data_IF_324491002455
#
_entry.id   IF_324491002455
#
_cell.length_a   1.000
_cell.length_b   1.000
_cell.length_c   1.000
_cell.angle_alpha   90.00
_cell.angle_beta   90.00
_cell.angle_gamma   90.00
#
_symmetry.space_group_name_H-M   'P 1'
#
loop_
_entity.id
_entity.type
_entity.pdbx_description
1 polymer ?
#
# COMPACT_ATOMS: atom_id res chain seq x y z
N UNK A 1 20.89 0.31 -3.88
CA UNK A 1 20.05 1.23 -3.03
C UNK A 1 18.99 0.06 -2.95
N UNK A 2 18.39 -0.45 -1.97
CA UNK A 2 16.66 -1.04 -2.50
C UNK A 2 15.52 -0.80 -2.56
N UNK A 3 15.32 -0.46 -3.81
CA UNK A 3 13.74 0.17 -3.22
C UNK A 3 12.65 -0.66 -3.21
N UNK A 4 11.28 -0.39 -2.04
CA UNK A 4 10.29 -1.01 -1.97
C UNK A 4 9.19 -0.21 -2.79
N UNK A 5 8.73 -1.30 -3.53
CA UNK A 5 6.98 -0.88 -3.87
C UNK A 5 6.08 -1.57 -3.23
N UNK A 6 4.99 -0.99 -2.46
CA UNK A 6 3.77 -1.36 -2.44
C UNK A 6 2.83 -1.79 -3.08
N UNK A 7 2.51 -2.98 -3.44
CA UNK A 7 1.30 -3.55 -4.58
C UNK A 7 -0.28 -3.39 -3.69
N UNK A 8 -1.44 -3.55 -4.21
CA UNK A 8 -2.53 -3.87 -3.90
C UNK A 8 -2.47 -5.38 -4.59
N UNK A 9 -2.59 -6.65 -3.58
CA UNK A 9 -3.20 -7.94 -3.96
C UNK A 9 -4.73 -7.80 -3.98
N UNK A 10 -5.12 -7.76 -5.20
CA UNK A 10 -6.58 -7.22 -5.78
C UNK A 10 -7.52 -9.02 -5.48
N UNK A 11 -7.15 -9.96 -4.93
CA UNK A 11 -7.60 -11.63 -4.52
C UNK A 11 -7.93 -11.27 -2.27
N UNK A 12 -6.94 -10.41 -2.30
CA UNK A 12 -7.65 -10.03 -0.79
C UNK A 12 -8.36 -8.58 -0.32
N UNK A 13 -7.85 -7.73 -1.34
CA UNK A 13 -8.69 -6.19 -1.64
C UNK A 13 -9.70 -6.87 -1.28
N UNK A 14 -10.72 -6.23 -0.07
CA UNK A 14 -12.30 -6.08 -0.15
C UNK A 14 -12.69 -4.51 -0.71
N UNK A 15 -11.59 -3.55 -0.95
CA UNK A 15 -12.72 -2.64 -1.24
C UNK A 15 -13.30 -1.52 -0.62
N UNK A 16 -12.39 -1.66 0.84
CA UNK A 16 -12.94 -1.11 2.19
C UNK A 16 -12.50 0.66 2.72
N UNK A 17 -11.78 0.89 1.29
CA UNK A 17 -10.79 2.35 1.17
C UNK A 17 -10.12 2.52 2.28
N UNK A 18 -10.14 2.31 3.02
CA UNK A 18 -9.28 2.70 4.69
C UNK A 18 -7.61 3.45 3.95
N UNK A 19 -6.99 2.68 3.56
CA UNK A 19 -5.86 3.15 2.93
C UNK A 19 -5.74 4.01 2.02
N UNK A 20 -6.95 4.55 1.63
CA UNK A 20 -7.21 5.92 0.42
C UNK A 20 -7.65 7.09 1.48
N UNK A 21 -8.79 6.63 2.45
CA UNK A 21 -9.03 7.83 3.69
C UNK A 21 -8.67 8.31 4.76
N UNK A 22 -8.07 6.79 5.54
CA UNK A 22 -7.49 6.82 6.90
C UNK A 22 -5.98 7.34 6.82
N UNK A 23 -5.37 6.49 6.12
CA UNK A 23 -4.13 6.34 5.99
C UNK A 23 -3.83 6.68 4.28
N UNK A 24 -3.88 7.93 3.93
CA UNK A 24 -3.71 8.14 2.75
C UNK A 24 -2.33 8.85 2.47
N UNK A 25 -2.11 7.88 1.16
CA UNK A 25 -0.77 7.65 0.59
C UNK A 25 -0.60 9.34 0.04
N UNK A 26 0.63 9.95 0.78
CA UNK A 26 0.93 11.16 0.38
C UNK A 26 1.67 11.61 -0.41
N UNK A 27 2.37 10.01 -1.88
CA UNK A 27 2.96 10.34 -2.76
C UNK A 27 2.17 9.55 -3.64
N UNK A 28 1.17 10.08 -4.43
CA UNK A 28 0.08 9.56 -5.28
C UNK A 28 0.75 9.06 -6.79
N UNK A 29 1.47 10.31 -7.28
CA UNK A 29 2.32 10.25 -8.72
C UNK A 29 3.42 8.58 -8.41
N UNK A 30 3.77 8.27 -7.34
CA UNK A 30 4.75 7.07 -7.23
C UNK A 30 4.77 6.72 -5.64
N UNK A 31 5.08 5.34 -5.72
CA UNK A 31 5.41 4.96 -4.61
C UNK A 31 6.32 5.29 -4.20
N UNK A 32 7.16 5.87 -2.61
CA UNK A 32 8.04 5.63 -2.14
C UNK A 32 8.80 4.73 -1.18
N UNK A 33 8.26 3.77 -1.05
CA UNK A 33 8.47 2.96 -0.41
C UNK A 33 8.36 3.08 1.45
N UNK A 34 7.28 4.20 1.74
CA UNK A 34 6.91 4.78 2.93
C UNK A 34 6.31 3.70 3.89
N UNK A 35 5.59 2.40 3.19
CA UNK A 35 4.87 1.35 4.07
C UNK A 35 3.23 1.93 4.68
N UNK A 36 3.15 2.84 4.76
CA UNK A 36 2.44 3.36 5.66
C UNK A 36 0.97 2.88 5.24
N UNK A 37 0.33 2.58 3.48
CA UNK A 37 -0.44 1.47 3.11
C UNK A 37 -0.45 0.58 3.78
N UNK A 38 0.62 -0.32 3.94
CA UNK A 38 1.10 -1.66 3.77
C UNK A 38 0.25 -1.78 5.19
N UNK A 39 0.92 -1.07 6.11
CA UNK A 39 1.00 -1.34 7.85
C UNK A 39 -0.53 -0.91 8.10
N UNK A 40 -1.46 0.03 7.19
CA UNK A 40 -3.03 0.12 7.83
C UNK A 40 -3.82 -0.72 7.29
N UNK A 41 -3.50 -1.65 6.21
CA UNK A 41 -4.42 -2.22 5.33
C UNK A 41 -4.69 -3.71 6.10
N UNK A 42 -6.37 -3.58 7.16
CA UNK A 42 -6.70 -5.00 8.27
C UNK A 42 -6.96 -6.11 7.04
N UNK A 43 -6.81 -5.99 6.29
CA UNK A 43 -6.96 -7.41 5.42
C UNK A 43 -5.83 -7.63 4.61
N UNK A 44 -4.67 -7.05 4.61
CA UNK A 44 -3.27 -7.43 4.60
C UNK A 44 -3.03 -7.48 2.85
N UNK A 45 -4.16 -6.91 2.06
CA UNK A 45 -4.11 -7.07 0.43
C UNK A 45 -3.18 -5.71 0.14
N UNK A 46 -1.94 -5.27 0.90
CA UNK A 46 -1.13 -4.71 0.60
C UNK A 46 0.28 -5.54 0.03
N UNK A 47 0.91 -5.22 -0.49
CA UNK A 47 2.46 -6.05 -0.93
C UNK A 47 2.97 -5.66 -0.84
N UNK A 48 4.38 -5.91 -0.24
CA UNK A 48 5.63 -5.38 -0.42
C UNK A 48 6.86 -6.57 -2.07
N UNK A 49 7.26 -4.99 -2.50
CA UNK A 49 7.78 -5.68 -3.54
C UNK A 49 9.49 -5.23 -3.54
N UNK A 50 10.54 -5.76 -4.19
CA UNK A 50 11.65 -4.89 -3.66
C UNK A 50 12.01 -4.78 -5.55
N UNK A 51 12.50 -3.05 -5.62
CA UNK A 51 12.78 -2.66 -6.89
C UNK A 51 14.13 -2.06 -6.99
#
# INVERSE_FOLDING_TARGET
MKFYRVRVDHSRCVGCDFCRTVARCRSPEMCIGCLACYWACPYEARTVEVV
#
